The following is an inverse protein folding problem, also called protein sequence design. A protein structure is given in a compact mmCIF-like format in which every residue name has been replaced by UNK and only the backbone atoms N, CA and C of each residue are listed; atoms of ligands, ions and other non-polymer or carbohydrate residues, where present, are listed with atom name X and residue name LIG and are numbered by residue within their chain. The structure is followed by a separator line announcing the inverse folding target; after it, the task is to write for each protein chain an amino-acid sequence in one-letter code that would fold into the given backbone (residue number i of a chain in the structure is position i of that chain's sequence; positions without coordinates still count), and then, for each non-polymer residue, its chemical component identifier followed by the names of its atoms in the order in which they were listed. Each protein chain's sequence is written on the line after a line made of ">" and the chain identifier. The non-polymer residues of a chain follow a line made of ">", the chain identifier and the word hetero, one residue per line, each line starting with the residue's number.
data_IF_822454918389
#
_entry.id   IF_822454918389
#
_cell.length_a   1.000
_cell.length_b   1.000
_cell.length_c   1.000
_cell.angle_alpha   90.00
_cell.angle_beta   90.00
_cell.angle_gamma   90.00
#
_symmetry.space_group_name_H-M   'P 1'
#
loop_
_entity.id
_entity.type
_entity.pdbx_description
1 polymer ?
#
# COMPACT_ATOMS: atom_id res chain seq x y z
N UNK A 1 1.33 -17.73 -24.82
CA UNK A 1 0.70 -16.91 -23.11
C UNK A 1 1.13 -15.36 -23.63
N UNK A 2 -0.84 -14.87 -23.37
CA UNK A 2 -0.91 -13.64 -23.31
C UNK A 2 -0.20 -13.14 -22.17
N UNK A 3 0.42 -11.62 -22.16
CA UNK A 3 0.16 -11.11 -20.44
C UNK A 3 -1.01 -11.47 -19.82
N UNK A 4 -1.94 -11.41 -19.97
CA UNK A 4 -3.02 -11.64 -19.10
C UNK A 4 -3.42 -13.63 -18.96
N UNK A 5 -2.86 -14.24 -19.77
CA UNK A 5 -2.92 -16.15 -19.11
C UNK A 5 -1.40 -16.02 -18.01
N UNK A 6 -0.54 -15.16 -18.80
CA UNK A 6 0.51 -15.65 -17.93
C UNK A 6 0.03 -15.17 -16.22
N UNK A 7 -0.54 -14.21 -15.81
CA UNK A 7 -0.59 -13.90 -14.36
C UNK A 7 -1.47 -14.72 -14.04
N UNK A 8 -2.46 -14.77 -15.10
CA UNK A 8 -3.73 -16.36 -14.51
C UNK A 8 -3.20 -17.32 -14.04
N UNK A 9 -2.34 -17.86 -14.95
CA UNK A 9 -1.61 -19.21 -14.57
C UNK A 9 -0.74 -19.06 -12.70
N UNK A 10 -0.39 -17.94 -12.90
CA UNK A 10 1.06 -17.64 -12.35
C UNK A 10 -0.12 -17.86 -10.93
N UNK A 11 -1.49 -17.11 -10.78
CA UNK A 11 -2.52 -17.38 -9.36
C UNK A 11 -2.69 -19.10 -9.51
N UNK A 12 -2.48 -19.56 -10.55
CA UNK A 12 -3.13 -20.84 -10.61
C UNK A 12 -2.06 -21.89 -10.31
N UNK A 13 -0.70 -21.23 -9.87
CA UNK A 13 0.13 -21.70 -9.12
C UNK A 13 0.88 -22.72 -10.05
N UNK A 14 0.45 -22.64 -11.55
CA UNK A 14 1.33 -23.61 -12.73
C UNK A 14 2.53 -22.64 -12.66
N UNK A 15 3.50 -23.59 -13.46
CA UNK A 15 5.04 -23.11 -14.16
C UNK A 15 4.75 -22.25 -15.22
N UNK A 16 5.35 -20.78 -15.13
CA UNK A 16 4.96 -20.05 -16.68
C UNK A 16 6.38 -20.10 -16.84
N UNK A 17 6.39 -18.92 -18.42
CA UNK A 17 7.81 -19.18 -18.69
C UNK A 17 8.22 -18.26 -18.64
N UNK A 18 7.81 -17.24 -18.15
CA UNK A 18 8.27 -16.29 -17.22
C UNK A 18 7.12 -15.45 -15.89
N UNK A 19 8.56 -14.44 -15.54
CA UNK A 19 7.64 -13.46 -14.42
C UNK A 19 6.45 -12.75 -14.93
N UNK A 20 5.55 -12.89 -14.28
CA UNK A 20 4.45 -11.46 -14.20
C UNK A 20 4.65 -10.19 -14.00
N UNK A 21 4.16 -9.61 -14.39
CA UNK A 21 4.49 -8.16 -14.11
C UNK A 21 3.26 -7.09 -13.90
N UNK A 22 3.13 -6.46 -13.36
CA UNK A 22 1.96 -5.22 -12.16
C UNK A 22 2.57 -4.33 -12.06
N UNK A 23 2.38 -3.04 -12.46
CA UNK A 23 3.24 -1.59 -12.43
C UNK A 23 2.37 -0.75 -11.46
N UNK A 24 1.16 -1.23 -10.63
CA UNK A 24 0.73 -0.43 -10.10
C UNK A 24 1.00 1.16 -10.14
N UNK A 25 0.84 1.62 -11.31
CA UNK A 25 1.08 2.47 -12.16
C UNK A 25 0.09 3.77 -11.11
N UNK A 26 -0.67 3.77 -10.42
CA UNK A 26 -1.69 4.62 -9.70
C UNK A 26 -2.03 6.50 -10.68
N UNK A 27 -1.60 7.46 -9.92
CA UNK A 27 -1.21 8.51 -10.06
C UNK A 27 -0.33 8.83 -11.00
N UNK A 28 0.49 8.23 -11.19
CA UNK A 28 1.78 8.27 -12.09
C UNK A 28 0.98 8.01 -13.85
N UNK A 29 -0.15 7.42 -13.63
CA UNK A 29 -0.18 7.04 -15.11
C UNK A 29 -0.42 8.36 -15.56
N UNK A 30 -1.02 9.51 -14.86
CA UNK A 30 -1.59 10.93 -15.40
C UNK A 30 -0.21 11.44 -15.73
N UNK A 31 0.86 11.26 -15.37
CA UNK A 31 1.77 11.95 -15.78
C UNK A 31 2.57 11.79 -16.98
N UNK A 32 1.91 9.92 -17.38
CA UNK A 32 2.18 9.64 -18.94
C UNK A 32 1.26 10.54 -20.37
N UNK A 33 0.23 11.34 -19.76
CA UNK A 33 -0.81 12.33 -20.79
C UNK A 33 -0.51 13.90 -20.50
N UNK A 34 0.34 14.13 -18.91
CA UNK A 34 0.77 15.14 -18.71
C UNK A 34 -0.56 16.05 -17.74
N UNK A 35 -1.03 14.69 -17.00
CA UNK A 35 -2.15 15.00 -16.19
C UNK A 35 -1.94 15.08 -14.69
N UNK A 36 -2.30 15.73 -13.71
CA UNK A 36 -2.31 15.55 -12.82
C UNK A 36 -2.98 14.84 -11.53
N UNK A 37 -2.91 14.25 -10.43
CA UNK A 37 -3.07 13.02 -9.85
C UNK A 37 -5.30 13.32 -9.45
N UNK A 38 -5.18 14.54 -9.08
CA UNK A 38 -6.72 14.76 -9.41
C UNK A 38 -7.38 14.71 -10.77
N UNK A 39 -6.98 15.70 -11.95
CA UNK A 39 -7.28 14.94 -13.15
C UNK A 39 -7.90 14.03 -13.31
N UNK A 40 -6.69 13.02 -12.89
CA UNK A 40 -6.74 11.51 -13.45
C UNK A 40 -7.76 11.00 -12.65
N UNK A 41 -8.27 11.17 -11.12
CA UNK A 41 -9.01 10.07 -10.44
C UNK A 41 -10.36 11.25 -10.31
N UNK A 42 -10.44 11.84 -10.82
CA UNK A 42 -11.94 12.79 -11.19
C UNK A 42 -12.15 12.77 -12.35
N UNK A 43 -11.56 12.28 -13.67
CA UNK A 43 -12.04 12.35 -14.77
C UNK A 43 -12.16 11.08 -15.50
N UNK A 44 -13.21 10.73 -15.95
CA UNK A 44 -13.32 9.16 -16.90
C UNK A 44 -12.26 8.99 -17.91
N UNK A 45 -12.09 10.10 -18.87
CA UNK A 45 -11.44 10.52 -20.31
C UNK A 45 -9.83 10.59 -19.63
N UNK A 46 -9.74 11.39 -18.73
CA UNK A 46 -8.25 11.03 -18.33
C UNK A 46 -8.07 9.83 -17.96
N UNK A 47 -8.46 9.46 -17.18
CA UNK A 47 -8.11 7.69 -16.18
C UNK A 47 -7.86 6.63 -17.77
N UNK A 48 -9.19 6.67 -18.28
CA UNK A 48 -8.95 5.87 -19.88
C UNK A 48 -7.88 5.90 -20.33
N UNK A 49 -7.26 7.18 -20.78
CA UNK A 49 -6.35 7.63 -21.77
C UNK A 49 -4.97 7.21 -21.13
N UNK A 50 -5.06 7.55 -19.84
CA UNK A 50 -3.69 7.78 -19.05
C UNK A 50 -3.24 5.68 -18.58
N UNK A 51 -4.13 4.90 -18.28
CA UNK A 51 -4.69 3.80 -18.70
C UNK A 51 -3.77 2.73 -19.70
N UNK A 52 -4.08 3.33 -20.79
CA UNK A 52 -3.79 3.43 -22.03
C UNK A 52 -2.32 3.50 -22.65
N UNK A 53 -2.16 4.60 -22.05
CA UNK A 53 -0.26 4.37 -22.47
C UNK A 53 0.20 3.75 -21.15
N UNK A 54 -0.32 3.69 -20.14
CA UNK A 54 0.34 2.34 -19.11
C UNK A 54 0.54 1.26 -19.84
N UNK A 55 -0.41 0.63 -20.39
CA UNK A 55 -0.49 -0.53 -21.11
C UNK A 55 0.31 -0.52 -22.27
N UNK A 56 0.51 0.22 -23.20
CA UNK A 56 1.63 0.72 -23.99
C UNK A 56 2.70 0.39 -23.58
N UNK A 57 3.64 1.59 -23.08
CA UNK A 57 4.69 1.61 -22.25
C UNK A 57 5.10 0.44 -21.71
N UNK A 58 4.28 0.16 -20.39
CA UNK A 58 4.59 -0.67 -19.27
C UNK A 58 4.60 -2.37 -19.67
N UNK A 59 3.37 -2.58 -20.62
CA UNK A 59 3.05 -4.58 -21.08
C UNK A 59 2.38 -5.05 -19.80
N UNK A 60 1.53 -4.51 -19.20
CA UNK A 60 1.33 -4.85 -18.12
C UNK A 60 0.70 -6.19 -18.06
N UNK A 61 0.99 -7.14 -17.56
CA UNK A 61 0.74 -8.56 -17.19
C UNK A 61 -0.99 -8.43 -16.18
N UNK A 62 -0.88 -7.66 -15.39
CA UNK A 62 -2.06 -7.74 -14.90
C UNK A 62 -2.04 -5.79 -14.35
N UNK A 63 -3.12 -5.26 -14.68
CA UNK A 63 -3.30 -3.45 -14.51
C UNK A 63 -4.76 -3.23 -13.68
N UNK A 64 -4.33 -2.80 -12.58
CA UNK A 64 -4.70 -1.70 -11.47
C UNK A 64 -5.62 -0.74 -12.56
N UNK A 65 -6.75 -0.64 -12.54
CA UNK A 65 -7.70 0.67 -12.95
C UNK A 65 -7.37 1.81 -12.25
N UNK A 66 -7.75 1.70 -11.16
CA UNK A 66 -7.63 3.00 -10.46
C UNK A 66 -6.89 2.74 -8.73
N UNK A 67 -6.09 3.35 -8.11
CA UNK A 67 -5.12 3.35 -6.66
C UNK A 67 -5.59 4.32 -6.26
N UNK A 68 -7.00 4.08 -5.81
CA UNK A 68 -7.28 5.24 -4.37
C UNK A 68 -8.41 4.51 -3.61
N UNK A 69 -7.58 4.90 -2.35
CA UNK A 69 -8.39 4.06 -0.67
C UNK A 69 -9.69 4.40 -0.19
N UNK A 70 -9.72 5.76 -0.94
CA UNK A 70 -10.47 6.85 -0.16
C UNK A 70 -12.23 7.03 -0.96
N UNK A 71 -12.18 6.11 -2.17
CA UNK A 71 -13.50 6.19 -2.44
C UNK A 71 -14.70 5.56 -1.81
N UNK A 72 -14.79 4.87 -0.87
CA UNK A 72 -15.51 4.12 -0.02
C UNK A 72 -15.82 5.30 0.90
N UNK A 73 -15.01 5.79 1.93
CA UNK A 73 -14.68 6.71 2.62
C UNK A 73 -15.46 7.46 2.28
N UNK A 74 -15.40 8.51 1.13
CA UNK A 74 -15.33 9.34 0.63
C UNK A 74 -17.35 9.34 0.35
N UNK A 75 -17.54 7.89 -0.16
CA UNK A 75 -18.97 7.91 -0.24
C UNK A 75 -19.69 7.45 0.86
N UNK A 76 -19.28 7.66 2.52
CA UNK A 76 -19.37 7.23 3.83
C UNK A 76 -19.39 8.64 4.30
N UNK A 77 -18.70 9.90 3.96
CA UNK A 77 -18.84 10.73 4.47
C UNK A 77 -17.76 11.70 5.22
N UNK A 78 -16.12 10.92 4.58
CA UNK A 78 -14.79 10.82 4.78
C UNK A 78 -14.96 12.52 4.31
N UNK A 79 -14.10 13.46 5.28
CA UNK A 79 -13.66 14.71 3.92
C UNK A 79 -11.71 14.62 3.22
N UNK A 80 -11.97 14.67 2.19
CA UNK A 80 -10.61 14.84 1.62
C UNK A 80 -9.89 15.66 1.04
N UNK A 81 -8.68 15.70 1.65
CA UNK A 81 -7.42 16.53 1.44
C UNK A 81 -6.77 15.75 -0.15
N UNK A 82 -6.76 16.83 -1.04
CA UNK A 82 -6.15 16.45 -2.50
C UNK A 82 -4.97 17.01 -2.54
N UNK A 83 -4.22 16.11 -3.22
CA UNK A 83 -2.68 16.64 -3.95
C UNK A 83 -2.61 16.89 -5.35
N UNK A 84 -1.58 17.60 -5.98
CA UNK A 84 -1.91 17.30 -7.39
C UNK A 84 -1.20 16.51 -7.95
N UNK A 85 -0.28 15.59 -6.76
CA UNK A 85 1.05 14.39 -6.87
C UNK A 85 0.74 13.12 -6.42
N UNK A 86 -0.27 13.20 -5.70
CA UNK A 86 -0.60 11.89 -5.07
C UNK A 86 -1.98 11.85 -4.72
N UNK A 87 -2.49 10.29 -4.51
CA UNK A 87 -3.94 10.01 -4.06
C UNK A 87 -4.76 10.80 -3.42
N UNK A 88 -5.84 11.32 -3.07
CA UNK A 88 -5.70 11.82 -1.43
C UNK A 88 -5.67 10.93 -0.23
N UNK A 89 -5.88 12.07 0.35
CA UNK A 89 -5.76 11.62 1.90
C UNK A 89 -7.08 12.17 2.57
N UNK A 90 -7.96 11.28 4.07
CA UNK A 90 -9.24 11.79 4.90
C UNK A 90 -8.22 12.81 5.62
N UNK A 91 -9.05 13.64 5.51
CA UNK A 91 -9.21 14.99 6.37
C UNK A 91 -9.68 15.23 7.86
N UNK A 92 -10.97 14.33 7.94
CA UNK A 92 -12.32 14.49 8.68
C UNK A 92 -12.84 12.99 8.49
N UNK A 93 -12.73 12.43 9.48
CA UNK A 93 -12.93 11.03 10.22
C UNK A 93 -15.14 11.08 10.44
N UNK A 94 -15.98 11.05 10.25
CA UNK A 94 -17.33 11.07 10.26
C UNK A 94 -17.62 10.61 11.62
N UNK A 95 -17.28 9.72 12.41
CA UNK A 95 -17.28 9.09 14.05
C UNK A 95 -16.23 9.42 14.65
N UNK A 96 -15.25 10.08 14.39
CA UNK A 96 -14.28 10.36 15.40
C UNK A 96 -14.74 11.20 16.51
N UNK A 97 -16.00 12.15 16.56
CA UNK A 97 -15.87 12.61 17.93
C UNK A 97 -17.44 11.74 18.76
N UNK A 98 -17.77 11.00 18.18
CA UNK A 98 -18.53 9.86 18.70
C UNK A 98 -17.55 9.36 20.17
N UNK A 99 -18.37 9.30 21.65
CA UNK A 99 -17.90 8.62 22.78
C UNK A 99 -17.78 6.91 22.83
N UNK A 100 -19.06 6.40 22.18
CA UNK A 100 -19.02 5.42 21.76
C UNK A 100 -19.42 4.97 20.09
N UNK A 101 -18.20 3.76 19.93
CA UNK A 101 -18.21 3.16 18.80
C UNK A 101 -19.55 2.49 18.24
N UNK A 102 -20.08 2.89 17.27
CA UNK A 102 -21.95 2.51 16.89
C UNK A 102 -21.92 2.09 15.82
N UNK A 103 -21.89 0.80 15.19
CA UNK A 103 -21.99 0.13 13.50
C UNK A 103 -23.16 0.94 13.20
N UNK A 104 -22.69 1.56 11.81
CA UNK A 104 -23.76 2.03 10.78
C UNK A 104 -24.88 1.20 10.39
N UNK A 105 -25.77 1.47 10.16
CA UNK A 105 -27.08 1.23 9.61
C UNK A 105 -26.57 0.49 7.70
N UNK A 106 -27.03 -0.78 7.36
CA UNK A 106 -26.43 -1.20 6.03
C UNK A 106 -27.23 -0.70 4.67
N UNK A 107 -28.11 0.34 5.54
CA UNK A 107 -28.79 1.49 4.17
C UNK A 107 -27.90 2.11 3.99
N UNK A 108 -26.41 2.36 4.85
CA UNK A 108 -25.91 3.40 4.33
C UNK A 108 -24.47 2.89 3.40
N UNK A 109 -24.80 1.65 3.06
CA UNK A 109 -23.32 0.88 2.25
C UNK A 109 -23.69 1.66 1.16
N UNK A 110 -22.20 1.85 0.41
CA UNK A 110 -22.30 2.94 -0.99
C UNK A 110 -22.83 1.80 -1.74
N UNK A 111 -23.74 2.71 -3.09
CA UNK A 111 -24.31 2.02 -4.31
C UNK A 111 -23.31 1.76 -5.38
N UNK A 112 -23.65 1.33 -6.41
CA UNK A 112 -22.94 1.14 -7.58
C UNK A 112 -22.88 2.85 -8.54
N UNK A 113 -23.81 3.73 -7.75
CA UNK A 113 -24.56 5.16 -8.43
C UNK A 113 -23.62 5.97 -7.07
N UNK A 114 -23.09 5.81 -6.53
CA UNK A 114 -22.82 6.81 -5.36
C UNK A 114 -21.38 7.34 -5.00
N UNK A 115 -21.14 8.62 -5.26
CA UNK A 115 -19.89 9.54 -5.52
C UNK A 115 -19.54 9.12 -6.77
N UNK A 116 -18.18 8.87 -6.87
CA UNK A 116 -17.42 8.41 -8.21
C UNK A 116 -16.89 7.11 -8.41
N UNK A 117 -17.99 6.28 -7.96
CA UNK A 117 -18.09 4.69 -8.54
C UNK A 117 -18.85 4.85 -9.82
N UNK A 118 -19.36 5.93 -10.23
CA UNK A 118 -19.99 5.50 -11.62
C UNK A 118 -18.97 6.03 -12.55
N UNK A 119 -18.63 6.85 -12.03
CA UNK A 119 -17.15 6.96 -13.00
C UNK A 119 -16.37 5.96 -13.25
N UNK A 120 -15.68 5.62 -12.25
CA UNK A 120 -14.71 4.19 -11.92
C UNK A 120 -15.60 3.28 -13.13
N UNK A 121 -16.89 2.71 -12.69
CA UNK A 121 -17.01 1.50 -13.43
C UNK A 121 -17.39 1.78 -15.10
N UNK A 122 -17.24 3.10 -15.29
CA UNK A 122 -17.70 3.16 -16.45
C UNK A 122 -15.82 3.21 -17.49
N UNK A 123 -14.95 3.66 -16.68
CA UNK A 123 -13.73 3.35 -17.16
C UNK A 123 -13.20 1.97 -17.23
N UNK A 124 -13.66 0.87 -16.20
CA UNK A 124 -13.41 -0.77 -16.10
C UNK A 124 -13.76 -1.13 -17.11
N UNK A 125 -15.13 -0.77 -17.64
CA UNK A 125 -15.58 -1.72 -18.68
C UNK A 125 -15.19 -1.10 -19.88
N UNK A 126 -14.71 0.50 -20.02
CA UNK A 126 -13.82 0.55 -21.29
C UNK A 126 -12.42 -0.47 -21.45
N UNK A 127 -11.71 -0.20 -20.78
CA UNK A 127 -10.70 -0.91 -20.50
C UNK A 127 -10.55 -2.29 -20.60
N UNK A 128 -11.83 -2.92 -20.09
CA UNK A 128 -11.96 -4.17 -20.39
C UNK A 128 -12.29 -4.72 -21.61
N UNK A 129 -13.13 -3.67 -22.24
CA UNK A 129 -13.42 -3.84 -23.82
C UNK A 129 -12.22 -3.31 -24.78
N UNK A 130 -10.94 -2.50 -24.24
CA UNK A 130 -10.32 -2.18 -24.84
C UNK A 130 -8.92 -3.35 -25.06
N UNK A 131 -8.74 -4.21 -23.83
CA UNK A 131 -7.36 -4.72 -23.49
C UNK A 131 -7.44 -5.59 -22.53
N UNK A 132 -8.69 -6.12 -22.45
CA UNK A 132 -9.18 -6.76 -21.13
C UNK A 132 -8.88 -8.59 -21.61
N UNK A 133 -8.48 -8.91 -22.68
CA UNK A 133 -8.22 -10.40 -23.47
C UNK A 133 -6.88 -10.20 -23.51
N UNK A 134 -5.78 -9.18 -23.68
CA UNK A 134 -4.64 -9.52 -23.40
C UNK A 134 -3.64 -9.22 -21.87
N UNK A 135 -4.55 -8.21 -21.35
CA UNK A 135 -3.99 -7.92 -19.96
C UNK A 135 -5.17 -8.65 -18.80
N UNK A 136 -4.53 -8.77 -17.70
CA UNK A 136 -5.43 -9.03 -16.70
C UNK A 136 -5.76 -7.72 -16.03
N UNK A 137 -7.22 -7.35 -15.63
CA UNK A 137 -7.82 -6.31 -14.77
C UNK A 137 -7.74 -6.07 -13.35
N UNK A 138 -7.34 -5.37 -12.66
CA UNK A 138 -7.09 -5.46 -11.44
C UNK A 138 -8.46 -4.06 -10.36
N UNK A 139 -9.66 -4.92 -9.66
CA UNK A 139 -10.27 -3.58 -9.50
C UNK A 139 -9.45 -3.68 -7.75
N UNK A 140 -9.38 -2.10 -7.41
CA UNK A 140 -9.03 -1.97 -6.36
C UNK A 140 -10.25 -1.49 -4.95
N UNK A 141 -10.12 -2.01 -4.44
CA UNK A 141 -10.70 -1.91 -2.87
C UNK A 141 -10.16 -1.51 -1.46
N UNK A 142 -11.11 -0.78 -0.88
CA UNK A 142 -10.71 -0.07 0.56
C UNK A 142 -10.53 -1.50 1.24
N UNK A 143 -9.41 -2.19 2.42
CA UNK A 143 -9.59 -3.23 2.98
C UNK A 143 -10.71 -2.71 4.35
N UNK A 144 -11.24 -3.48 4.79
CA UNK A 144 -12.26 -3.32 6.11
C UNK A 144 -11.67 -2.54 7.44
N UNK A 145 -10.40 -2.91 7.83
CA UNK A 145 -9.87 -2.48 8.86
C UNK A 145 -9.65 -0.68 8.05
N UNK A 146 -8.61 -0.88 7.50
CA UNK A 146 -8.17 0.58 7.11
C UNK A 146 -9.79 1.74 6.80
N UNK A 147 -10.83 1.07 6.18
CA UNK A 147 -12.00 1.50 6.11
C UNK A 147 -12.69 1.97 7.34
N UNK A 148 -12.50 1.23 7.90
CA UNK A 148 -13.20 1.19 9.85
C UNK A 148 -12.33 2.69 10.14
N UNK A 149 -10.51 2.39 9.89
CA UNK A 149 -10.02 3.28 11.04
C UNK A 149 -10.27 4.90 9.57
N UNK A 150 -10.79 4.61 8.32
CA UNK A 150 -11.01 6.00 7.58
C UNK A 150 -12.25 6.10 8.36
N UNK A 151 -13.62 6.18 9.06
CA UNK A 151 -14.87 6.03 9.53
C UNK A 151 -14.35 6.73 11.04
N UNK A 152 -13.50 6.14 11.81
CA UNK A 152 -13.29 6.43 13.32
C UNK A 152 -12.32 6.74 13.78
N UNK A 153 -11.43 7.25 12.86
CA UNK A 153 -9.69 8.13 13.71
C UNK A 153 -9.17 7.23 13.70
N UNK A 154 -7.80 7.81 14.93
CA UNK A 154 -6.93 6.87 15.81
C UNK A 154 -7.90 6.25 16.91
N UNK A 155 -9.14 6.60 17.15
CA UNK A 155 -9.60 5.89 18.24
C UNK A 155 -10.13 4.67 17.95
N UNK A 156 -10.15 3.92 16.95
CA UNK A 156 -10.26 2.04 16.82
C UNK A 156 -9.29 1.68 16.92
N UNK A 157 -8.03 2.01 17.38
CA UNK A 157 -7.32 1.25 17.70
C UNK A 157 -7.34 1.18 19.68
N UNK A 158 -7.98 2.55 20.12
CA UNK A 158 -8.24 2.36 21.12
C UNK A 158 -9.49 1.50 21.91
N UNK A 159 -10.73 1.43 20.81
CA UNK A 159 -11.51 0.86 20.70
C UNK A 159 -11.68 -0.83 20.52
N UNK A 160 -10.19 -1.20 20.01
CA UNK A 160 -9.81 -2.70 19.84
C UNK A 160 -9.36 -2.89 21.51
N UNK A 161 -9.29 -2.42 22.37
CA UNK A 161 -9.11 -2.39 23.61
C UNK A 161 -9.85 -2.55 24.74
N UNK A 162 -10.93 -1.74 24.36
CA UNK A 162 -12.04 -1.43 25.27
C UNK A 162 -13.46 -1.51 25.47
N UNK A 163 -13.46 -1.92 23.83
CA UNK A 163 -14.93 -2.43 23.07
C UNK A 163 -14.52 -3.48 22.33
N UNK A 164 -13.92 -4.72 22.29
CA UNK A 164 -13.97 -5.79 21.30
C UNK A 164 -15.07 -6.08 20.73
N UNK A 165 -16.25 -6.04 21.41
CA UNK A 165 -17.52 -6.78 20.47
C UNK A 165 -17.83 -5.88 19.98
N UNK A 166 -17.89 -4.18 19.77
CA UNK A 166 -18.44 -3.49 18.74
C UNK A 166 -17.56 -3.30 17.76
N UNK A 167 -15.96 -3.44 17.75
CA UNK A 167 -15.51 -3.28 17.07
C UNK A 167 -15.14 -4.71 15.87
N UNK A 168 -16.10 -5.31 16.23
CA UNK A 168 -16.20 -6.96 15.63
C UNK A 168 -17.54 -6.37 14.66
N UNK A 169 -18.04 -5.89 15.13
CA UNK A 169 -20.19 -5.38 14.40
C UNK A 169 -19.46 -4.47 13.99
N UNK A 170 -18.27 -3.81 13.95
CA UNK A 170 -18.01 -2.73 12.53
C UNK A 170 -17.27 -2.92 11.72
N UNK A 171 -16.54 -4.06 12.07
CA UNK A 171 -15.40 -4.87 10.84
C UNK A 171 -16.24 -5.47 9.78
N UNK A 172 -17.45 -5.80 10.15
CA UNK A 172 -18.15 -6.89 10.02
C UNK A 172 -18.42 -6.28 8.89
N UNK A 173 -19.60 -4.84 8.96
CA UNK A 173 -20.15 -3.77 8.38
C UNK A 173 -18.94 -3.05 7.61
N UNK A 174 -17.71 -2.67 7.92
CA UNK A 174 -16.79 -2.63 6.58
C UNK A 174 -16.60 -3.80 5.77
N UNK A 175 -16.79 -4.91 6.11
CA UNK A 175 -16.23 -6.39 5.02
C UNK A 175 -17.56 -6.26 3.94
N UNK A 176 -18.93 -5.97 4.76
CA UNK A 176 -19.92 -5.46 3.91
C UNK A 176 -19.82 -4.84 2.76
N UNK A 177 -18.87 -3.45 2.94
CA UNK A 177 -19.23 -3.11 2.01
C UNK A 177 -17.78 -3.07 1.18
N UNK A 178 -16.73 -4.50 1.90
CA UNK A 178 -15.79 -4.37 0.54
C UNK A 178 -16.44 -5.37 -0.32
N UNK A 179 -17.06 -6.44 0.32
CA UNK A 179 -18.03 -7.55 -0.61
C UNK A 179 -19.10 -6.00 -1.72
N UNK A 180 -19.51 -5.50 -1.03
CA UNK A 180 -20.20 -4.78 -2.30
C UNK A 180 -19.41 -4.18 -3.00
N UNK A 181 -18.57 -3.35 -3.08
CA UNK A 181 -17.33 -3.02 -3.88
C UNK A 181 -16.57 -3.74 -5.31
N UNK A 182 -16.11 -4.87 -4.30
CA UNK A 182 -15.93 -6.21 -4.78
C UNK A 182 -16.75 -6.62 -5.95
N UNK A 183 -17.99 -6.93 -5.68
CA UNK A 183 -19.43 -7.14 -6.92
C UNK A 183 -19.14 -6.58 -7.80
N UNK A 184 -19.36 -4.92 -7.72
CA UNK A 184 -19.26 -3.97 -8.59
C UNK A 184 -18.42 -3.78 -9.57
N UNK A 185 -17.26 -4.11 -9.48
CA UNK A 185 -15.84 -4.27 -9.79
C UNK A 185 -15.23 -5.44 -10.79
N UNK A 186 -16.44 -6.76 -9.74
CA UNK A 186 -16.01 -7.94 -10.71
C UNK A 186 -17.23 -8.23 -11.73
N UNK A 187 -18.45 -7.11 -12.09
CA UNK A 187 -19.25 -7.49 -12.57
C UNK A 187 -18.97 -6.24 -13.89
N UNK A 188 -18.21 -5.16 -13.59
CA UNK A 188 -17.49 -4.48 -14.69
C UNK A 188 -16.46 -4.97 -15.32
N UNK A 189 -16.05 -6.21 -14.51
CA UNK A 189 -15.28 -7.24 -15.58
C UNK A 189 -13.54 -7.59 -14.93
N UNK A 190 -13.12 -6.94 -13.97
CA UNK A 190 -11.97 -7.33 -13.44
C UNK A 190 -11.55 -8.89 -13.29
N UNK A 191 -10.93 -8.96 -13.31
CA UNK A 191 -10.02 -10.50 -13.09
C UNK A 191 -9.80 -10.70 -11.79
N UNK A 192 -8.82 -9.46 -11.02
CA UNK A 192 -8.56 -9.96 -9.92
C UNK A 192 -9.09 -8.49 -8.98
N UNK A 193 -9.39 -8.64 -8.04
CA UNK A 193 -9.62 -7.79 -6.37
C UNK A 193 -8.35 -7.44 -6.02
N UNK A 194 -8.08 -6.52 -5.65
CA UNK A 194 -6.90 -5.91 -4.46
C UNK A 194 -7.36 -5.54 -3.11
N UNK A 195 -7.55 -5.98 -2.41
CA UNK A 195 -7.96 -5.82 -1.02
C UNK A 195 -6.64 -5.32 -0.13
N UNK A 196 -6.68 -3.47 -0.58
CA UNK A 196 -5.46 -3.22 -0.09
C UNK A 196 -5.65 -2.43 1.54
N UNK A 197 -4.89 -2.85 2.32
CA UNK A 197 -5.30 -2.21 3.84
C UNK A 197 -4.08 -2.08 4.41
N UNK A 198 -3.52 -1.23 4.42
CA UNK A 198 -2.10 -0.59 4.86
C UNK A 198 -1.95 -0.59 6.67
N UNK A 199 -3.30 -0.45 7.02
CA UNK A 199 -3.56 -0.72 8.71
C UNK A 199 -3.13 -1.65 9.35
N UNK A 200 -3.37 -3.07 8.26
CA UNK A 200 -2.78 -4.14 9.03
C UNK A 200 -1.38 -4.08 9.08
N UNK A 201 -0.27 -3.29 8.40
CA UNK A 201 0.86 -3.49 8.84
C UNK A 201 1.27 -3.24 10.56
N UNK A 202 0.10 -2.34 10.73
CA UNK A 202 0.39 -1.53 11.98
C UNK A 202 -0.26 -2.20 13.30
N UNK A 203 -0.45 -3.29 12.73
CA UNK A 203 -1.19 -4.22 14.46
C UNK A 203 -0.46 -5.63 14.42
N UNK A 204 -0.61 -6.13 15.59
CA UNK A 204 0.39 -7.64 15.91
C UNK A 204 -0.64 -8.59 15.13
N UNK A 205 0.13 -9.37 15.59
CA UNK A 205 -0.19 -11.25 14.24
C UNK A 205 -1.95 -11.37 15.82
N UNK A 206 -1.46 -11.27 16.90
CA UNK A 206 -2.43 -11.28 17.44
C UNK A 206 -4.14 -10.66 17.72
N UNK A 207 -3.97 -9.15 17.27
CA UNK A 207 -4.91 -8.71 17.38
C UNK A 207 -5.43 -8.91 15.57
N UNK A 208 -4.24 -9.10 14.42
CA UNK A 208 -5.24 -9.50 13.59
C UNK A 208 -5.76 -11.14 13.47
N UNK A 209 -5.71 -12.18 14.25
CA UNK A 209 -6.19 -13.30 14.38
C UNK A 209 -7.38 -13.08 15.30
N UNK A 210 -7.62 -12.23 15.90
CA UNK A 210 -8.86 -11.56 16.78
C UNK A 210 -9.89 -10.91 16.04
N UNK A 211 -9.27 -9.84 15.06
CA UNK A 211 -10.25 -9.22 14.54
C UNK A 211 -10.64 -8.89 13.06
N UNK A 212 -9.64 -9.68 13.09
CA UNK A 212 -9.19 -9.73 11.09
C UNK A 212 -9.54 -10.94 10.69
N UNK A 213 -9.05 -12.05 10.74
CA UNK A 213 -9.21 -13.34 10.39
C UNK A 213 -10.75 -13.79 10.21
N UNK A 214 -11.85 -13.15 10.45
CA UNK A 214 -13.09 -13.30 9.62
C UNK A 214 -13.81 -12.91 8.72
N UNK A 215 -13.13 -11.07 8.84
CA UNK A 215 -13.62 -10.19 7.87
C UNK A 215 -12.96 -10.55 6.49
N UNK A 216 -11.42 -10.86 6.70
CA UNK A 216 -10.94 -11.17 5.47
C UNK A 216 -10.99 -12.47 4.92
N UNK A 217 -11.30 -13.78 5.48
CA UNK A 217 -11.65 -15.32 5.35
C UNK A 217 -13.02 -14.66 4.39
N UNK A 218 -13.83 -13.98 4.94
CA UNK A 218 -15.08 -13.89 4.44
C UNK A 218 -15.07 -13.43 3.03
N UNK A 219 -14.55 -12.37 3.42
CA UNK A 219 -14.34 -10.93 2.05
C UNK A 219 -13.77 -12.21 0.32
N UNK A 220 -12.40 -13.04 0.93
CA UNK A 220 -11.85 -13.52 -0.27
C UNK A 220 -12.73 -14.86 -0.63
N UNK A 221 -13.22 -15.61 0.51
CA UNK A 221 -14.24 -16.76 0.10
C UNK A 221 -15.39 -15.72 -0.79
N UNK A 222 -16.22 -14.71 -0.86
CA UNK A 222 -16.84 -13.45 -1.45
C UNK A 222 -16.72 -13.72 -2.96
N UNK A 223 -15.04 -13.47 -3.27
CA UNK A 223 -14.35 -12.82 -4.56
C UNK A 223 -14.53 -14.25 -5.36
N UNK A 224 -13.73 -15.34 -4.42
CA UNK A 224 -13.90 -16.27 -5.47
C UNK A 224 -15.24 -17.07 -5.26
N UNK A 225 -15.87 -16.96 -4.79
CA UNK A 225 -17.63 -17.25 -5.34
C UNK A 225 -17.61 -16.35 -6.66
N UNK A 226 -17.68 -15.18 -6.75
CA UNK A 226 -17.85 -14.89 -8.34
C UNK A 226 -16.99 -14.86 -9.26
N UNK A 227 -15.94 -15.53 -8.93
CA UNK A 227 -15.40 -16.22 -10.04
C UNK A 227 -13.86 -15.22 -10.33
N UNK A 228 -13.45 -14.24 -9.29
CA UNK A 228 -12.10 -13.80 -9.40
C UNK A 228 -11.33 -14.08 -8.79
N UNK A 229 -10.48 -13.28 -8.87
CA UNK A 229 -9.09 -13.55 -7.91
C UNK A 229 -8.89 -12.63 -7.02
N UNK A 230 -8.53 -13.00 -5.86
CA UNK A 230 -8.35 -12.12 -4.41
C UNK A 230 -6.32 -11.74 -4.72
N UNK A 231 -5.84 -10.50 -4.23
CA UNK A 231 -4.77 -10.09 -3.57
C UNK A 231 -4.65 -9.42 -2.20
N UNK A 232 -4.42 -9.64 -1.29
CA UNK A 232 -4.38 -9.20 -0.66
C UNK A 232 -2.68 -8.19 -0.01
N UNK A 233 -3.28 -6.91 -0.14
CA UNK A 233 -2.16 -5.83 -0.77
C UNK A 233 -1.90 -5.15 0.75
N UNK A 234 -0.40 -5.39 1.27
CA UNK A 234 -0.68 -4.54 2.56
C UNK A 234 0.73 -3.52 2.25
N UNK A 235 0.56 -2.25 2.21
CA UNK A 235 1.82 -1.38 2.49
C UNK A 235 2.09 -1.18 3.70
N UNK A 236 3.31 -1.09 4.03
CA UNK A 236 4.42 -1.02 5.33
C UNK A 236 4.84 -2.78 5.73
N UNK A 237 5.81 -2.78 6.52
CA UNK A 237 6.45 -3.66 7.12
C UNK A 237 5.32 -4.38 7.98
N UNK A 238 4.68 -5.10 6.91
CA UNK A 238 3.47 -6.72 7.17
C UNK A 238 4.69 -8.02 7.86
N UNK A 239 5.42 -8.18 7.49
CA UNK A 239 6.88 -9.46 8.11
C UNK A 239 6.27 -10.29 9.13
N UNK A 240 5.00 -9.28 10.04
CA UNK A 240 4.80 -10.32 11.41
C UNK A 240 3.50 -10.85 11.04
N UNK A 241 2.70 -10.38 9.66
CA UNK A 241 1.37 -10.88 9.87
C UNK A 241 1.08 -11.68 8.37
N UNK A 242 2.15 -11.89 7.42
CA UNK A 242 2.06 -12.33 6.39
C UNK A 242 1.84 -13.72 6.64
N UNK A 243 2.10 -14.80 7.46
CA UNK A 243 1.71 -16.20 8.13
C UNK A 243 -0.42 -16.06 8.38
N UNK A 244 -0.36 -15.23 9.43
CA UNK A 244 -1.93 -15.24 9.43
C UNK A 244 -3.10 -14.42 8.19
N UNK A 245 -2.07 -13.61 7.76
CA UNK A 245 -2.70 -13.19 6.02
C UNK A 245 -3.13 -14.38 5.46
N UNK A 246 -1.83 -15.27 5.00
CA UNK A 246 -2.16 -16.58 4.09
C UNK A 246 -3.21 -17.32 4.70
N UNK A 247 -3.35 -17.52 6.08
CA UNK A 247 -4.65 -17.98 6.81
C UNK A 247 -6.24 -18.20 6.26
N UNK A 248 -5.91 -16.53 5.95
CA UNK A 248 -7.47 -15.93 5.51
C UNK A 248 -7.60 -16.63 4.10
N UNK A 249 -6.70 -17.64 3.73
CA UNK A 249 -6.67 -17.79 1.60
C UNK A 249 -7.53 -17.00 0.96
N UNK A 250 -6.35 -15.69 0.33
CA UNK A 250 -6.08 -15.33 -0.83
C UNK A 250 -5.44 -16.07 -1.40
N UNK A 251 -5.87 -15.63 -3.18
CA UNK A 251 -4.88 -15.89 -3.99
C UNK A 251 -3.59 -15.44 -3.85
N UNK A 252 -3.16 -14.47 -3.77
CA UNK A 252 -2.30 -13.65 -3.58
C UNK A 252 -1.83 -12.48 -2.51
N UNK A 253 -1.05 -12.40 -1.81
CA UNK A 253 -0.36 -10.96 -0.85
C UNK A 253 0.47 -10.49 -2.17
N UNK A 254 0.28 -8.86 -1.80
CA UNK A 254 1.46 -8.20 -2.45
C UNK A 254 1.99 -7.45 -0.82
N UNK A 255 3.38 -7.43 -1.11
CA UNK A 255 4.01 -6.59 0.43
C UNK A 255 5.01 -5.45 -0.77
N UNK A 256 5.05 -4.54 0.86
CA UNK A 256 5.84 -3.48 0.39
C UNK A 256 7.43 -3.29 0.76
N UNK A 257 8.23 -2.45 0.28
CA UNK A 257 9.62 -2.75 0.12
C UNK A 257 10.00 -3.20 1.19
N UNK A 258 9.76 -2.25 3.05
CA UNK A 258 9.52 -3.05 4.29
C UNK A 258 9.83 -4.56 4.22
N UNK A 259 9.32 -5.03 3.49
CA UNK A 259 9.42 -6.67 3.77
C UNK A 259 10.38 -7.49 3.05
N UNK A 260 10.93 -7.78 3.89
CA UNK A 260 12.44 -9.28 3.00
C UNK A 260 11.20 -10.09 2.44
N UNK A 261 11.10 -9.86 0.86
CA UNK A 261 10.75 -10.56 -0.08
C UNK A 261 10.91 -12.07 0.14
N UNK A 262 12.09 -12.22 -0.14
CA UNK A 262 12.37 -14.04 -0.16
C UNK A 262 11.69 -14.77 1.33
N UNK A 263 11.99 -14.19 2.29
CA UNK A 263 11.41 -14.52 4.05
C UNK A 263 10.42 -14.46 3.68
N UNK A 264 9.23 -13.82 3.25
CA UNK A 264 7.90 -13.89 3.23
C UNK A 264 7.78 -14.71 2.11
N UNK A 265 8.09 -14.84 1.20
CA UNK A 265 7.96 -15.92 0.19
C UNK A 265 8.13 -17.60 0.41
N UNK A 266 9.02 -17.99 1.28
CA UNK A 266 8.91 -18.87 2.28
C UNK A 266 8.08 -19.25 2.67
N UNK A 267 7.18 -18.56 3.61
CA UNK A 267 5.85 -18.31 4.55
C UNK A 267 5.17 -18.47 3.14
N UNK A 268 4.80 -18.00 2.15
CA UNK A 268 3.16 -17.99 1.56
C UNK A 268 3.48 -19.15 0.46
N UNK A 269 4.63 -19.68 0.19
CA UNK A 269 4.55 -20.80 -0.35
C UNK A 269 4.57 -22.36 0.25
N UNK A 270 4.43 -22.21 1.71
CA UNK A 270 3.82 -23.20 2.69
C UNK A 270 2.26 -23.23 2.38
N UNK A 271 1.57 -22.20 1.96
CA UNK A 271 0.38 -21.76 2.08
C UNK A 271 -0.22 -22.55 0.91
N UNK A 272 1.08 -22.07 -0.60
CA UNK A 272 0.79 -22.17 -1.88
C UNK A 272 -0.47 -20.51 -2.20
N UNK A 273 -0.04 -19.83 -1.37
CA UNK A 273 -0.30 -18.19 -2.46
C UNK A 273 0.64 -17.31 -2.91
N UNK A 274 0.02 -16.59 -3.70
CA UNK A 274 0.87 -15.86 -4.83
C UNK A 274 1.80 -15.09 -4.18
N UNK A 275 3.22 -14.66 -4.50
CA UNK A 275 3.93 -13.11 -3.65
C UNK A 275 3.83 -12.15 -4.75
N UNK A 276 3.12 -10.97 -4.69
CA UNK A 276 3.84 -9.57 -5.59
C UNK A 276 4.90 -9.10 -4.69
N UNK A 277 5.28 -7.91 -5.53
CA UNK A 277 6.40 -7.03 -4.79
C UNK A 277 7.80 -7.23 -4.99
N UNK A 278 8.55 -6.43 -4.72
CA UNK A 278 8.67 -5.20 -3.80
C UNK A 278 9.45 -3.86 -4.15
N UNK A 279 9.91 -4.23 -5.73
CA UNK A 279 10.61 -3.13 -6.18
C UNK A 279 10.28 -1.53 -5.32
N UNK A 280 11.32 -1.07 -4.62
CA UNK A 280 11.51 0.04 -4.14
C UNK A 280 11.19 1.09 -4.52
N UNK A 281 10.32 2.20 -3.85
CA UNK A 281 9.45 3.28 -4.51
C UNK A 281 10.05 4.39 -4.29
N UNK A 282 11.37 4.73 -4.05
CA UNK A 282 11.63 5.98 -3.52
C UNK A 282 13.04 5.56 -4.35
N UNK A 283 13.79 4.71 -3.77
CA UNK A 283 15.36 4.49 -3.73
C UNK A 283 15.98 4.00 -4.91
N UNK A 284 14.83 3.28 -5.43
CA UNK A 284 15.15 2.49 -7.21
C UNK A 284 14.17 3.67 -7.88
N UNK A 285 13.14 3.36 -7.80
CA UNK A 285 11.74 3.58 -8.76
C UNK A 285 11.97 5.38 -9.45
N UNK A 286 11.53 6.14 -7.81
CA UNK A 286 12.16 7.64 -7.65
C UNK A 286 13.26 8.46 -8.59
N UNK A 287 14.02 7.80 -7.84
CA UNK A 287 15.31 8.66 -7.28
C UNK A 287 16.65 7.79 -7.72
N UNK A 288 16.25 6.86 -8.45
CA UNK A 288 17.24 5.80 -9.27
C UNK A 288 17.13 6.38 -10.39
N UNK A 289 17.92 5.34 -11.24
CA UNK A 289 18.00 5.72 -12.85
C UNK A 289 17.66 4.27 -13.24
N UNK A 290 17.44 3.94 -14.58
CA UNK A 290 17.11 3.13 -15.82
C UNK A 290 17.97 1.59 -15.43
N UNK A 291 18.99 2.05 -14.99
CA UNK A 291 19.86 0.95 -14.84
C UNK A 291 19.52 0.25 -13.52
N UNK A 292 19.29 1.31 -12.67
CA UNK A 292 19.11 1.10 -11.17
C UNK A 292 18.04 -0.08 -11.10
N UNK A 293 16.94 0.54 -11.47
CA UNK A 293 15.71 -0.54 -11.50
C UNK A 293 15.87 -1.53 -12.48
N UNK A 294 16.62 -1.63 -13.87
CA UNK A 294 17.28 -3.00 -14.25
C UNK A 294 17.83 -4.31 -13.62
N UNK A 295 19.05 -3.59 -12.63
CA UNK A 295 19.88 -4.11 -11.88
C UNK A 295 19.09 -4.73 -10.48
N UNK A 296 18.30 -4.31 -9.71
CA UNK A 296 17.65 -4.48 -9.15
C UNK A 296 16.27 -5.32 -9.36
N UNK A 297 15.83 -5.40 -10.81
CA UNK A 297 15.29 -6.81 -11.04
C UNK A 297 15.76 -7.68 -11.26
N UNK A 298 16.58 -7.55 -11.94
CA UNK A 298 17.53 -8.80 -12.46
C UNK A 298 18.41 -9.49 -11.29
N UNK A 299 18.78 -8.73 -9.88
CA UNK A 299 19.35 -9.47 -8.80
C UNK A 299 18.03 -9.80 -8.11
N UNK A 300 17.05 -9.14 -8.10
CA UNK A 300 15.87 -10.10 -7.18
C UNK A 300 15.50 -11.42 -8.11
N UNK A 301 15.38 -11.17 -9.36
CA UNK A 301 14.95 -12.51 -9.91
C UNK A 301 15.84 -13.59 -9.86
N UNK A 302 17.50 -13.33 -9.69
CA UNK A 302 18.40 -14.33 -9.43
C UNK A 302 18.80 -14.70 -8.11
N UNK A 303 17.92 -13.82 -6.77
CA UNK A 303 18.26 -14.29 -5.73
C UNK A 303 16.88 -15.30 -5.27
N UNK A 304 16.09 -16.01 -6.42
CA UNK A 304 14.88 -16.89 -6.04
C UNK A 304 15.06 -18.05 -6.65
N UNK A 305 15.43 -18.92 -6.01
CA UNK A 305 15.46 -20.36 -6.54
C UNK A 305 14.35 -20.75 -7.50
N UNK A 306 13.18 -20.97 -6.87
CA UNK A 306 11.85 -20.83 -7.52
C UNK A 306 10.87 -20.06 -7.71
N UNK A 307 10.73 -19.25 -8.86
CA UNK A 307 10.03 -17.89 -9.32
C UNK A 307 8.27 -18.41 -9.82
N UNK A 308 8.00 -19.26 -9.35
CA UNK A 308 6.55 -19.98 -9.08
C UNK A 308 5.91 -18.88 -8.22
N UNK A 309 4.88 -19.03 -8.31
CA UNK A 309 3.63 -18.14 -7.27
C UNK A 309 4.42 -16.44 -7.26
N UNK A 310 5.36 -16.01 -8.06
CA UNK A 310 6.02 -14.79 -8.12
C UNK A 310 5.28 -13.57 -9.45
N UNK A 311 4.97 -12.60 -8.56
CA UNK A 311 4.46 -11.98 -9.49
C UNK A 311 5.23 -10.54 -8.70
N UNK A 312 6.25 -10.05 -10.41
CA UNK A 312 7.01 -8.98 -9.85
C UNK A 312 6.32 -7.52 -9.40
N UNK A 313 6.32 -6.50 -8.45
CA UNK A 313 5.55 -5.30 -8.65
C UNK A 313 6.62 -4.50 -8.02
N UNK A 314 5.81 -3.05 -8.26
CA UNK A 314 6.41 -2.16 -6.96
C UNK A 314 5.94 -2.68 -5.91
N UNK A 315 6.34 -2.11 -4.45
CA UNK A 315 5.74 -1.94 -3.61
C UNK A 315 4.30 -1.78 -2.48
N UNK A 316 4.62 -0.79 -3.57
CA UNK A 316 3.31 0.30 -2.96
C UNK A 316 2.02 0.92 -4.89
N UNK A 317 1.71 1.84 -4.31
CA UNK A 317 1.49 2.90 -5.53
C UNK A 317 2.68 3.68 -5.95
N UNK A 318 3.26 3.58 -7.91
CA UNK A 318 4.12 4.05 -7.57
C UNK A 318 3.89 5.73 -7.80
N UNK A 319 4.90 6.54 -6.98
CA UNK A 319 4.88 7.88 -7.08
C UNK A 319 4.74 8.83 -8.42
N UNK A 320 3.97 9.97 -8.14
CA UNK A 320 3.29 10.17 -9.84
C UNK A 320 4.65 10.92 -10.36
N UNK A 321 5.91 11.32 -10.05
CA UNK A 321 7.18 11.63 -10.45
C UNK A 321 7.94 10.76 -11.06
N UNK A 322 8.11 9.45 -10.76
CA UNK A 322 8.56 8.26 -11.19
C UNK A 322 9.31 8.20 -12.72
N UNK A 323 10.01 8.26 -12.80
CA UNK A 323 10.85 8.76 -14.31
C UNK A 323 10.55 7.49 -15.44
N UNK A 324 9.57 7.68 -16.34
CA UNK A 324 8.79 7.01 -17.06
C UNK A 324 9.98 5.94 -17.74
N UNK A 325 11.72 6.06 -17.95
CA UNK A 325 12.34 5.34 -18.31
C UNK A 325 12.82 4.87 -17.47
N UNK A 326 12.38 4.47 -15.94
CA UNK A 326 13.22 3.76 -14.56
C UNK A 326 12.14 2.18 -14.97
N UNK A 327 11.19 3.22 -15.17
CA UNK A 327 9.48 1.78 -15.21
C UNK A 327 9.76 1.00 -16.60
N UNK A 328 10.67 1.66 -17.32
CA UNK A 328 10.81 0.71 -19.05
C UNK A 328 11.53 0.28 -18.53
N UNK A 329 13.11 0.24 -17.64
CA UNK A 329 14.13 -0.77 -17.49
C UNK A 329 13.23 -1.81 -16.57
N UNK A 330 12.68 -1.82 -15.66
CA UNK A 330 11.98 -2.56 -14.96
C UNK A 330 11.24 -3.49 -15.85
N UNK A 331 10.55 -3.10 -16.65
CA UNK A 331 9.74 -3.66 -18.00
C UNK A 331 10.69 -4.47 -18.89
N UNK A 332 11.73 -4.30 -19.22
CA UNK A 332 12.89 -4.62 -20.15
C UNK A 332 13.54 -5.80 -19.25
N UNK A 333 13.86 -5.75 -17.69
CA UNK A 333 14.71 -6.64 -17.29
C UNK A 333 13.71 -8.06 -17.01
N UNK A 334 12.37 -7.53 -16.92
CA UNK A 334 11.32 -9.08 -16.57
C UNK A 334 10.99 -9.59 -18.00
N UNK A 335 10.92 -8.91 -18.94
CA UNK A 335 10.23 -9.65 -20.73
C UNK A 335 11.98 -10.20 -21.00
N UNK A 336 13.12 -9.27 -20.71
CA UNK A 336 14.38 -9.80 -21.24
C UNK A 336 15.19 -10.00 -20.33
N UNK A 337 15.52 -11.16 -19.17
CA UNK A 337 16.38 -11.46 -17.79
C UNK A 337 17.63 -11.36 -18.60
N UNK A 338 18.07 -12.19 -19.96
CA UNK A 338 19.00 -12.49 -19.74
C UNK A 338 20.04 -11.79 -20.32
N UNK A 339 19.71 -10.37 -21.82
CA UNK A 339 19.84 -9.69 -21.98
C UNK A 339 20.34 -8.61 -21.57
N UNK A 340 19.24 -8.47 -20.64
CA UNK A 340 19.40 -7.10 -19.62
C UNK A 340 20.62 -7.82 -18.10
N UNK A 341 20.79 -8.81 -17.99
CA UNK A 341 21.63 -9.66 -16.85
C UNK A 341 23.59 -9.01 -17.44
N UNK A 342 23.44 -9.58 -18.85
CA UNK A 342 24.34 -9.06 -19.68
C UNK A 342 24.66 -7.37 -19.89
N UNK A 343 23.63 -6.72 -20.22
CA UNK A 343 23.73 -4.77 -19.69
C UNK A 343 24.33 -4.56 -18.13
N UNK A 344 23.81 -5.01 -17.27
CA UNK A 344 24.20 -4.19 -16.18
C UNK A 344 25.30 -5.32 -15.25
N UNK A 345 25.52 -6.22 -15.73
CA UNK A 345 27.15 -7.10 -15.31
C UNK A 345 27.87 -6.26 -14.28
N UNK A 346 28.51 -5.28 -14.97
CA UNK A 346 29.17 -4.36 -14.26
C UNK A 346 28.99 -3.10 -13.48
N UNK A 347 27.48 -2.95 -13.73
CA UNK A 347 27.09 -1.88 -13.18
C UNK A 347 26.94 -2.04 -11.75
N UNK A 348 27.44 -0.76 -10.96
CA UNK A 348 27.47 -0.27 -9.66
C UNK A 348 26.50 0.96 -9.69
N UNK A 349 25.42 0.73 -8.36
CA UNK A 349 24.50 1.93 -8.71
C UNK A 349 25.64 3.34 -7.36
N UNK A 350 25.33 4.36 -7.95
CA UNK A 350 25.78 5.21 -7.28
C UNK A 350 25.12 6.05 -6.34
N UNK A 351 25.80 5.83 -5.26
CA UNK A 351 25.16 6.19 -3.53
C UNK A 351 25.53 7.84 -3.53
N UNK A 352 24.21 8.59 -2.71
CA UNK A 352 24.31 9.67 -3.15
C UNK A 352 25.07 10.09 -1.48
N UNK A 353 25.77 10.78 -1.39
CA UNK A 353 26.63 11.07 -0.70
C UNK A 353 26.51 12.56 0.41
N UNK A 354 25.00 12.41 0.25
CA UNK A 354 23.95 13.68 1.28
C UNK A 354 24.78 13.69 2.62
N UNK A 355 25.39 14.54 3.04
CA UNK A 355 25.91 14.77 4.17
C UNK A 355 24.81 15.91 5.37
N UNK A 356 24.48 14.58 6.48
CA UNK A 356 23.33 15.05 7.04
C UNK A 356 23.32 15.17 8.51
N UNK A 357 23.51 16.55 9.20
CA UNK A 357 23.61 17.09 10.78
C UNK A 357 22.51 15.59 11.68
N UNK A 358 23.52 15.09 12.21
CA UNK A 358 21.89 14.36 13.71
C UNK A 358 22.46 15.06 14.93
N UNK A 359 21.34 15.49 16.03
CA UNK A 359 21.60 16.24 16.96
C UNK A 359 21.95 15.13 18.43
N UNK A 360 23.14 16.23 18.99
CA UNK A 360 23.48 15.32 20.06
C UNK A 360 22.47 14.52 21.37
N UNK A 361 21.90 13.94 21.02
CA UNK A 361 20.72 13.12 21.68
C UNK A 361 20.96 13.55 22.65
N UNK A 362 22.59 13.28 23.77
CA UNK A 362 23.11 12.96 25.33
C UNK A 362 22.40 14.23 25.79
N UNK A 363 22.60 15.87 24.56
CA UNK A 363 22.71 16.73 25.61
C UNK A 363 21.30 17.74 25.08
N UNK A 364 20.43 17.69 24.53
CA UNK A 364 18.96 17.67 23.78
C UNK A 364 18.77 18.61 25.90
N UNK A 365 18.13 19.72 25.14
CA UNK A 365 17.53 20.91 26.28
C UNK A 365 16.07 20.00 26.64
N UNK A 366 15.23 19.31 25.82
CA UNK A 366 14.17 18.49 25.65
C UNK A 366 14.11 17.24 24.99
N UNK A 367 13.42 16.24 25.42
CA UNK A 367 13.18 15.11 24.67
C UNK A 367 13.01 15.82 22.98
N UNK A 368 13.28 15.08 21.92
CA UNK A 368 13.10 15.03 20.62
C UNK A 368 12.45 13.93 20.25
N UNK A 369 11.14 13.99 19.54
CA UNK A 369 10.46 12.83 18.87
C UNK A 369 10.40 12.84 17.55
N UNK A 370 11.42 11.90 16.35
CA UNK A 370 11.13 12.04 15.25
C UNK A 370 10.38 10.98 14.56
N UNK A 371 9.70 11.11 13.66
CA UNK A 371 9.04 10.18 13.24
C UNK A 371 9.03 10.31 11.71
N UNK A 372 9.59 8.97 11.35
CA UNK A 372 10.02 8.78 10.22
C UNK A 372 8.95 7.97 9.49
N UNK A 373 8.46 8.94 8.30
CA UNK A 373 7.40 8.41 6.87
C UNK A 373 7.82 8.42 6.01
N UNK A 374 7.06 7.43 5.02
CA UNK A 374 7.05 7.72 3.70
C UNK A 374 6.52 9.09 3.02
N UNK A 375 5.67 9.43 3.41
CA UNK A 375 4.96 10.96 3.53
C UNK A 375 3.50 10.69 4.58
N UNK A 376 3.14 11.29 5.86
CA UNK A 376 2.05 11.25 6.03
C UNK A 376 0.96 12.03 5.31
N UNK A 377 1.18 12.89 4.81
CA UNK A 377 0.02 13.35 3.43
C UNK A 377 -0.25 12.94 3.23
N UNK A 378 0.00 11.44 2.26
CA UNK A 378 -0.24 10.19 1.34
C UNK A 378 -0.43 8.88 1.65
N UNK A 379 0.49 8.85 2.65
CA UNK A 379 0.49 7.10 2.86
C UNK A 379 -0.67 6.64 4.18
N UNK A 380 -1.73 6.19 4.45
CA UNK A 380 -2.18 6.05 5.15
C UNK A 380 -1.61 5.61 6.56
N UNK A 381 -0.76 4.33 6.83
CA UNK A 381 -0.02 4.12 7.78
C UNK A 381 0.73 4.87 8.29
N UNK A 382 1.28 6.12 7.61
CA UNK A 382 1.97 7.31 7.91
C UNK A 382 1.02 8.43 8.48
N UNK A 383 -0.22 8.40 8.09
CA UNK A 383 -1.06 9.08 8.42
C UNK A 383 -1.63 9.32 10.19
N UNK A 384 -1.87 7.68 10.11
CA UNK A 384 -1.67 7.57 11.63
C UNK A 384 -0.97 7.43 12.54
N UNK A 385 0.21 6.61 12.25
CA UNK A 385 1.16 7.45 12.82
C UNK A 385 1.74 8.54 13.50
N UNK A 386 1.71 9.86 12.54
CA UNK A 386 1.82 11.15 12.68
C UNK A 386 0.41 11.32 13.26
N UNK A 387 -1.14 11.12 13.45
CA UNK A 387 -1.73 10.94 14.16
C UNK A 387 -1.77 11.01 15.35
N UNK A 388 -0.97 9.86 16.02
CA UNK A 388 -0.63 9.88 17.09
C UNK A 388 0.59 10.19 17.66
N UNK A 389 1.54 11.02 16.61
CA UNK A 389 2.43 11.78 17.25
C UNK A 389 2.16 13.34 17.69
N UNK A 390 1.22 13.47 16.73
CA UNK A 390 0.32 14.88 16.75
C UNK A 390 -0.08 15.43 18.52
N UNK A 391 -0.62 13.80 18.22
CA UNK A 391 -1.95 14.01 19.48
C UNK A 391 -0.87 14.29 21.33
N UNK A 392 0.32 13.30 20.96
CA UNK A 392 1.40 13.07 22.18
C UNK A 392 1.97 15.04 21.99
N UNK A 393 2.29 15.58 20.95
CA UNK A 393 2.91 17.06 20.93
C UNK A 393 1.69 18.31 21.65
N UNK A 394 0.44 17.83 21.27
CA UNK A 394 -0.53 18.88 21.85
C UNK A 394 -0.67 18.36 23.44
N UNK A 395 -0.23 17.30 23.70
CA UNK A 395 -0.52 17.02 25.00
C UNK A 395 0.77 17.45 25.79
N UNK A 396 1.68 16.88 25.41
CA UNK A 396 3.18 17.60 26.13
C UNK A 396 3.59 19.15 25.93
N UNK A 397 2.99 19.51 25.12
CA UNK A 397 3.53 21.21 24.42
C UNK A 397 4.64 21.45 24.15
N UNK A 398 5.25 22.41 24.96
CA UNK A 398 6.40 23.39 24.53
C UNK A 398 7.64 21.94 25.31
N UNK A 399 7.51 21.09 26.53
CA UNK A 399 8.40 19.71 27.09
C UNK A 399 9.00 19.02 25.54
N UNK A 400 8.45 18.93 24.90
CA UNK A 400 9.27 17.86 23.83
C UNK A 400 9.34 18.73 21.93
N UNK A 401 10.05 18.38 21.56
CA UNK A 401 10.70 18.77 20.02
C UNK A 401 10.14 17.56 19.32
N UNK A 402 9.30 17.85 18.39
CA UNK A 402 8.64 16.89 17.31
C UNK A 402 9.12 17.87 15.90
N UNK A 403 9.34 16.49 14.96
CA UNK A 403 9.57 16.74 13.45
C UNK A 403 9.21 15.48 12.82
N UNK A 404 8.45 15.61 11.66
CA UNK A 404 8.41 14.55 10.75
C UNK A 404 9.69 14.76 9.51
N UNK A 405 10.19 13.41 9.85
CA UNK A 405 11.28 13.32 8.15
C UNK A 405 10.60 12.45 7.14
N UNK A 406 10.53 12.94 6.02
CA UNK A 406 9.86 12.26 4.59
C UNK A 406 10.47 11.54 3.98
N UNK A 407 10.24 10.28 3.78
CA UNK A 407 10.76 9.49 3.26
C UNK A 407 11.51 9.73 1.52
N UNK A 408 10.78 10.63 1.33
CA UNK A 408 10.30 11.07 -0.33
C UNK A 408 11.26 12.23 -0.56
N UNK A 409 11.89 12.49 0.46
CA UNK A 409 13.32 13.52 0.58
C UNK A 409 14.38 13.26 0.27
N UNK A 410 15.47 13.11 -1.13
CA UNK A 410 16.96 12.82 -0.58
C UNK A 410 17.48 12.99 0.76
N UNK A 411 17.16 14.29 1.41
CA UNK A 411 18.11 14.37 2.59
C UNK A 411 17.84 13.66 3.50
N UNK A 412 16.00 13.31 3.60
CA UNK A 412 15.69 12.23 4.76
C UNK A 412 15.91 10.85 4.58
N UNK A 413 16.28 10.58 2.82
CA UNK A 413 16.74 9.24 3.14
C UNK A 413 18.31 9.34 3.54
N UNK A 414 18.86 10.26 3.54
CA UNK A 414 20.28 9.82 3.91
C UNK A 414 20.35 9.87 5.59
N UNK A 415 19.13 10.77 5.94
CA UNK A 415 19.42 11.07 7.56
C UNK A 415 18.82 9.17 7.82
N UNK A 416 17.87 8.90 7.57
CA UNK A 416 17.52 6.87 7.48
C UNK A 416 18.85 6.44 7.64
N UNK A 417 19.54 6.27 6.51
CA UNK A 417 20.56 5.73 6.59
C UNK A 417 21.52 5.34 7.52
N UNK A 418 22.15 7.15 8.20
CA UNK A 418 23.00 7.41 9.12
C UNK A 418 22.15 7.28 10.60
N UNK A 419 20.65 7.07 10.48
CA UNK A 419 20.13 6.50 11.82
C UNK A 419 20.16 5.19 11.79
N UNK A 420 20.00 4.95 11.14
CA UNK A 420 20.07 3.14 10.92
C UNK A 420 18.48 2.88 10.93
N UNK A 421 17.46 3.57 10.42
CA UNK A 421 15.99 3.52 10.36
C UNK A 421 15.59 2.10 9.25
N UNK A 422 14.97 1.14 10.10
CA UNK A 422 14.72 -0.12 8.68
C UNK A 422 13.68 -0.33 8.58
N UNK A 423 12.67 0.18 9.13
CA UNK A 423 11.32 0.38 8.88
C UNK A 423 10.46 1.93 8.84
N UNK A 424 9.37 2.18 8.22
CA UNK A 424 8.88 3.08 7.82
C UNK A 424 6.90 2.33 7.91
N UNK A 425 6.41 3.32 9.07
CA UNK A 425 6.47 4.54 9.99
C UNK A 425 6.86 4.51 10.77
N UNK A 426 7.66 4.78 11.62
CA UNK A 426 8.72 4.65 12.99
C UNK A 426 8.08 6.07 13.70
N UNK A 427 8.52 6.02 14.65
CA UNK A 427 8.97 7.08 15.55
C UNK A 427 10.12 6.47 16.72
N UNK A 428 10.97 7.74 16.94
CA UNK A 428 12.42 7.61 17.77
C UNK A 428 11.99 8.65 18.38
N UNK A 429 13.05 8.57 19.90
CA UNK A 429 12.66 9.59 20.86
C UNK A 429 14.33 9.47 21.15
N UNK A 430 14.67 10.86 21.19
CA UNK A 430 16.47 10.93 21.34
C UNK A 430 17.45 10.13 20.53
N UNK A 431 16.75 9.69 19.28
CA UNK A 431 17.99 8.90 18.46
C UNK A 431 17.47 7.28 18.84
N UNK A 432 16.47 7.14 19.92
CA UNK A 432 16.18 5.52 19.65
C UNK A 432 15.12 4.97 19.54
N UNK A 433 15.00 4.07 18.58
CA UNK A 433 13.66 3.72 18.36
C UNK A 433 13.04 3.35 19.28
N UNK A 434 11.29 3.39 19.18
CA UNK A 434 10.49 3.27 20.27
C UNK A 434 9.43 2.63 19.47
N UNK A 435 8.90 2.85 18.68
CA UNK A 435 7.42 2.34 17.76
C UNK A 435 8.07 1.94 16.18
N UNK A 436 7.96 0.99 15.77
CA UNK A 436 8.25 0.81 14.23
C UNK A 436 7.54 -0.13 14.11
N UNK A 437 6.64 0.31 13.16
CA UNK A 437 5.18 -0.19 12.46
C UNK A 437 4.19 -0.49 12.97
N UNK A 438 4.26 -0.21 13.89
CA UNK A 438 2.80 -0.42 15.29
C UNK A 438 2.48 1.26 15.35
N UNK A 439 1.43 1.84 15.24
CA UNK A 439 0.85 3.04 15.92
C UNK A 439 0.55 2.56 17.22
N UNK A 440 1.45 3.64 18.40
CA UNK A 440 1.00 2.93 19.99
C UNK A 440 -0.30 3.75 19.64
N UNK A 441 -0.85 2.95 21.22
CA UNK A 441 -1.94 3.72 21.95
C UNK A 441 -0.85 5.08 22.67
N UNK A 442 -2.47 5.64 23.28
CA UNK A 442 -1.89 7.15 23.98
C UNK A 442 -0.96 6.57 24.99
N UNK A 443 -1.14 6.09 25.63
CA UNK A 443 -0.66 5.66 27.03
C UNK A 443 1.03 5.27 26.58
N UNK A 444 0.95 4.54 25.87
CA UNK A 444 2.28 3.63 24.97
C UNK A 444 3.34 4.75 24.87
N UNK A 445 2.62 5.57 23.59
CA UNK A 445 3.31 6.57 23.47
C UNK A 445 3.66 7.87 24.85
N UNK A 446 2.76 8.36 25.63
CA UNK A 446 2.92 9.26 26.69
C UNK A 446 4.23 8.28 27.52
N UNK A 447 4.14 7.14 28.37
CA UNK A 447 5.30 6.67 28.88
C UNK A 447 6.20 7.07 28.05
N UNK A 448 6.25 6.48 26.90
CA UNK A 448 7.84 6.52 26.05
C UNK A 448 8.46 7.81 26.43
N UNK A 449 7.53 9.11 26.41
CA UNK A 449 8.31 10.49 26.55
C UNK A 449 8.20 10.47 27.93
N UNK A 450 7.67 9.92 28.66
CA UNK A 450 8.14 10.27 30.03
C UNK A 450 9.50 9.54 30.75
N UNK A 451 9.51 8.24 30.29
CA UNK A 451 10.85 7.72 30.18
C UNK A 451 12.28 8.58 29.68
N UNK A 452 11.98 9.83 29.37
CA UNK A 452 13.19 10.51 28.61
C UNK A 452 13.23 12.07 29.04
N UNK A 453 12.09 12.66 29.89
CA UNK A 453 11.96 13.61 30.13
C UNK A 453 12.34 14.19 31.41
#
# INVERSE_FOLDING_TARGET
>A
MTPKELILATLRHEETPKTAWVPFAGVHAGQLIGCNAREVLSNADNLYNALMEVHKLYKPSGLPVIFDLQVEAECLGCELTWADDAPPSVSHHPMEEDEDLVTPCDCTIPTAEDGRIPMILDVMKRIKASIGEETALYGLICGPFTLAAHLRGNNIFMDMFDDPEAVEEFLDYCCKIAKAMAGYYIEAGMDVIAVVDPLISQISSNHFEEFMTKPFTELFAHIREKGAYSSFFVCGDATRNIEVMCQTNPDAISVDENVNLLAAKEITDKYNVCIGGNIPLTTVMLHGTQQDNMKYVIDLLDSMEDKRNFILSPGCDMPYAVPVENTIGAVQAVTQPDEVREMVKNYVAADDDIQVEIPDYEHLEKPFMEVFTLDSATCAACTYMMGAANEAKAAFGDKIDMIEYKFTEKENIARCKKMGVKNLPSIYINGKLKFSSIVPSKEELEAAINEVL
#
